data_IF_852338312734
#
_entry.id   IF_852338312734
#
_cell.length_a   1.000
_cell.length_b   1.000
_cell.length_c   1.000
_cell.angle_alpha   90.00
_cell.angle_beta   90.00
_cell.angle_gamma   90.00
#
_symmetry.space_group_name_H-M   'P 1'
#
loop_
_entity.id
_entity.type
_entity.pdbx_description
1 polymer ?
#
# COMPACT_ATOMS: atom_id res chain seq x y z
N UNK A 1 -4.30 37.20 5.89
CA UNK A 1 -4.99 36.37 5.04
C UNK A 1 -4.04 35.52 4.23
N UNK A 2 -3.43 34.10 4.97
CA UNK A 2 -2.26 33.48 4.26
C UNK A 2 -2.97 33.19 2.94
N UNK A 3 -2.11 33.24 1.48
CA UNK A 3 -2.81 32.90 0.16
C UNK A 3 -2.58 31.18 0.10
N UNK A 4 -2.93 31.05 -0.93
CA UNK A 4 -2.88 29.45 -1.34
C UNK A 4 -1.62 28.84 -1.81
N UNK A 5 -0.99 30.13 -2.50
CA UNK A 5 0.48 30.46 -2.92
C UNK A 5 1.55 30.27 -1.92
N UNK A 6 1.29 30.98 -0.85
CA UNK A 6 1.80 31.15 0.05
C UNK A 6 2.30 29.91 0.55
N UNK A 7 0.86 28.92 0.99
CA UNK A 7 0.68 28.04 1.73
C UNK A 7 1.66 26.79 0.67
N UNK A 8 1.85 26.82 -0.60
CA UNK A 8 2.24 25.83 -1.80
C UNK A 8 3.84 26.36 -1.34
N UNK A 9 4.22 27.72 -1.38
CA UNK A 9 5.39 27.99 -1.32
C UNK A 9 6.47 27.53 -0.03
N UNK A 10 5.68 27.73 0.80
CA UNK A 10 5.74 27.41 2.36
C UNK A 10 6.02 25.84 2.87
N UNK A 11 5.43 25.14 2.28
CA UNK A 11 4.70 23.93 2.66
C UNK A 11 5.45 22.89 1.91
N UNK A 12 4.94 23.27 0.47
CA UNK A 12 4.89 22.17 -0.85
C UNK A 12 5.72 22.14 -1.78
N UNK A 13 6.46 23.55 -1.63
CA UNK A 13 7.62 23.51 -2.75
C UNK A 13 8.79 23.28 -2.58
N UNK A 14 9.62 22.41 -3.31
CA UNK A 14 10.85 21.53 -3.12
C UNK A 14 11.69 21.82 -3.95
N UNK A 15 12.84 21.49 -4.02
CA UNK A 15 13.37 21.39 -5.75
C UNK A 15 13.53 19.56 -5.54
N UNK A 16 12.99 19.85 -7.08
CA UNK A 16 12.83 18.27 -8.09
C UNK A 16 14.30 18.51 -9.05
N UNK A 17 14.95 17.08 -8.51
CA UNK A 17 16.48 17.04 -9.30
C UNK A 17 16.35 15.96 -10.39
N UNK A 18 15.19 14.95 -10.29
CA UNK A 18 14.75 14.08 -11.09
C UNK A 18 13.66 14.15 -11.96
N UNK A 19 13.18 15.36 -12.24
CA UNK A 19 12.14 16.25 -12.94
C UNK A 19 12.74 17.49 -14.12
N UNK A 20 12.43 17.13 -14.88
CA UNK A 20 13.15 18.45 -15.77
C UNK A 20 12.42 19.84 -15.66
N UNK A 21 10.87 19.91 -14.92
CA UNK A 21 10.61 21.09 -14.42
C UNK A 21 9.73 20.51 -13.31
N UNK A 22 9.86 20.93 -12.01
CA UNK A 22 8.74 20.70 -10.88
C UNK A 22 7.47 21.64 -10.67
N UNK A 23 7.39 21.96 -9.49
CA UNK A 23 6.54 22.47 -8.84
C UNK A 23 6.65 24.78 -9.27
N UNK A 24 5.54 25.40 -9.72
CA UNK A 24 5.90 26.02 -9.94
C UNK A 24 5.58 27.03 -11.61
N UNK A 25 4.67 25.96 -12.18
CA UNK A 25 4.33 26.25 -14.10
C UNK A 25 3.37 25.44 -13.87
N UNK A 26 2.46 25.18 -15.03
CA UNK A 26 1.23 24.29 -14.79
C UNK A 26 1.13 23.23 -15.20
N UNK A 27 2.28 22.74 -15.67
CA UNK A 27 2.76 21.20 -15.04
C UNK A 27 3.82 20.95 -15.04
N UNK A 28 4.14 20.03 -14.43
CA UNK A 28 5.62 19.14 -14.41
C UNK A 28 5.83 18.43 -15.90
N UNK A 29 7.36 18.49 -16.30
CA UNK A 29 7.57 17.74 -16.84
C UNK A 29 8.83 16.72 -16.41
N UNK A 30 8.30 15.85 -16.82
CA UNK A 30 8.82 14.24 -16.96
C UNK A 30 9.82 13.77 -17.64
N UNK A 31 10.60 12.85 -17.64
CA UNK A 31 11.55 11.99 -18.18
C UNK A 31 11.94 11.03 -17.90
N UNK A 32 11.01 9.46 -18.00
CA UNK A 32 11.39 8.56 -18.04
C UNK A 32 13.12 8.06 -17.86
N UNK A 33 13.60 6.90 -17.43
CA UNK A 33 14.89 6.59 -18.23
C UNK A 33 14.52 5.37 -19.35
N UNK A 34 15.56 5.44 -20.26
CA UNK A 34 15.62 4.83 -21.28
C UNK A 34 15.34 3.57 -21.03
N UNK A 35 14.70 2.52 -22.00
CA UNK A 35 13.98 1.23 -21.21
C UNK A 35 13.23 1.20 -20.57
N UNK A 36 12.75 2.18 -19.63
CA UNK A 36 11.37 2.26 -19.15
C UNK A 36 9.99 2.64 -19.08
N UNK A 37 9.20 1.85 -18.27
CA UNK A 37 7.67 2.21 -19.04
C UNK A 37 6.98 2.87 -17.26
N UNK A 38 6.28 3.86 -17.47
CA UNK A 38 6.17 4.85 -16.13
C UNK A 38 4.61 3.74 -15.39
N UNK A 39 4.89 3.36 -14.05
CA UNK A 39 3.46 2.90 -13.33
C UNK A 39 2.89 4.09 -12.35
N UNK A 40 1.62 4.31 -13.06
CA UNK A 40 1.04 5.42 -12.38
C UNK A 40 0.14 4.52 -11.04
N UNK A 41 -0.16 5.50 -9.92
CA UNK A 41 -1.35 5.21 -9.41
C UNK A 41 -1.94 6.48 -8.61
N UNK A 42 -3.10 6.26 -8.08
CA UNK A 42 -3.74 7.48 -7.11
C UNK A 42 -4.25 6.83 -6.20
N UNK A 43 -4.16 7.07 -4.78
CA UNK A 43 -5.25 7.01 -3.46
C UNK A 43 -5.71 8.03 -3.53
N UNK A 44 -6.62 8.17 -3.04
CA UNK A 44 -7.58 8.96 -2.25
C UNK A 44 -7.88 8.66 -0.47
N UNK A 45 -7.37 9.71 -0.19
CA UNK A 45 -7.86 9.64 1.50
C UNK A 45 -8.72 11.09 1.74
N UNK A 46 -10.50 10.13 2.48
CA UNK A 46 -11.20 10.62 2.82
C UNK A 46 -11.52 11.01 4.27
N UNK A 47 -11.50 11.71 5.18
CA UNK A 47 -11.74 11.85 6.55
C UNK A 47 -13.27 11.24 7.06
N UNK A 48 -12.93 11.03 8.03
CA UNK A 48 -13.95 9.87 8.48
C UNK A 48 -13.93 7.84 7.40
N UNK A 49 -13.51 8.38 6.95
CA UNK A 49 -13.45 6.87 5.88
C UNK A 49 -12.18 6.12 5.78
N UNK A 50 -11.16 6.94 5.68
CA UNK A 50 -9.59 6.37 5.70
C UNK A 50 -8.88 6.87 7.00
N UNK A 51 -9.17 7.53 7.62
CA UNK A 51 -8.84 8.71 8.60
C UNK A 51 -9.62 9.15 9.77
N UNK A 52 -9.34 9.52 10.66
CA UNK A 52 -10.53 10.21 11.86
C UNK A 52 -10.04 11.56 11.85
N UNK A 53 -11.50 12.24 11.82
CA UNK A 53 -10.91 14.02 11.79
C UNK A 53 -10.40 14.25 12.99
N UNK A 54 -9.31 15.15 13.32
CA UNK A 54 -8.14 15.14 14.35
C UNK A 54 -6.74 14.40 14.46
N UNK A 55 -6.92 13.37 13.47
CA UNK A 55 -5.42 12.46 12.89
C UNK A 55 -4.31 13.36 13.10
N UNK A 56 -3.40 12.89 14.09
CA UNK A 56 -2.07 13.19 13.77
C UNK A 56 -1.80 13.82 12.28
N UNK A 57 -1.50 15.20 12.38
CA UNK A 57 -1.30 15.60 10.56
C UNK A 57 0.54 14.77 10.29
N UNK A 58 1.40 14.52 10.99
CA UNK A 58 2.50 13.83 10.72
C UNK A 58 2.45 12.75 10.65
N UNK A 59 1.56 11.96 11.32
CA UNK A 59 1.02 11.00 10.89
C UNK A 59 0.46 10.64 9.47
N UNK A 60 0.11 11.29 9.11
CA UNK A 60 -1.50 11.44 8.17
C UNK A 60 -0.23 11.60 6.75
N UNK A 61 0.41 12.49 6.80
CA UNK A 61 1.28 13.21 5.97
C UNK A 61 2.27 11.81 5.65
N UNK A 62 2.57 10.76 6.54
CA UNK A 62 3.43 9.58 6.21
C UNK A 62 2.42 8.43 5.31
N UNK A 63 1.18 8.55 5.89
CA UNK A 63 0.22 7.22 5.55
C UNK A 63 -0.23 7.90 3.79
N UNK A 64 -0.64 8.95 4.15
CA UNK A 64 -0.70 9.42 2.32
C UNK A 64 0.10 9.15 1.24
N UNK A 65 1.26 9.21 1.19
CA UNK A 65 2.76 8.68 0.51
C UNK A 65 2.34 7.44 1.02
N UNK A 66 2.51 6.60 1.68
CA UNK A 66 2.87 5.24 2.17
C UNK A 66 2.16 3.83 1.31
N UNK A 67 0.79 4.78 1.30
CA UNK A 67 -0.28 3.61 0.53
C UNK A 67 0.30 3.72 -1.04
N UNK A 68 0.08 4.89 -1.68
CA UNK A 68 0.50 4.60 -2.94
C UNK A 68 2.47 4.21 -2.95
N UNK A 69 3.11 4.19 -2.18
CA UNK A 69 4.09 3.67 -2.61
C UNK A 69 3.79 2.50 -2.21
N UNK A 70 2.83 1.95 -1.38
CA UNK A 70 2.68 0.18 -1.66
C UNK A 70 2.12 -0.30 -3.09
N UNK A 71 1.47 0.22 -3.31
CA UNK A 71 1.44 0.13 -4.83
C UNK A 71 2.54 0.18 -5.98
N UNK A 72 3.14 1.08 -5.84
CA UNK A 72 4.65 0.73 -6.30
C UNK A 72 5.17 -0.19 -6.01
N UNK A 73 5.38 -1.24 -4.80
CA UNK A 73 5.87 -2.02 -4.33
C UNK A 73 5.08 -3.32 -4.86
N UNK A 74 3.74 -3.11 -5.32
CA UNK A 74 3.17 -4.34 -5.37
C UNK A 74 3.37 -4.18 -7.05
N UNK A 75 3.66 -3.27 -8.00
CA UNK A 75 4.07 -3.47 -9.09
C UNK A 75 5.24 -3.63 -9.42
N UNK A 76 6.44 -3.64 -8.73
CA UNK A 76 8.18 -3.59 -8.63
C UNK A 76 8.42 -2.43 -9.42
N UNK A 77 7.76 -1.61 -9.45
CA UNK A 77 8.09 0.04 -9.87
C UNK A 77 9.19 1.04 -8.63
N UNK A 78 10.24 1.33 -9.03
CA UNK A 78 10.84 2.18 -8.53
C UNK A 78 9.99 3.33 -8.71
N UNK A 79 9.78 3.83 -7.44
CA UNK A 79 8.77 5.01 -7.19
C UNK A 79 9.63 6.27 -7.70
N UNK A 80 9.11 7.81 -8.25
CA UNK A 80 10.57 8.86 -8.38
C UNK A 80 9.41 9.91 -8.21
N UNK A 81 8.25 9.93 -8.47
CA UNK A 81 7.37 11.36 -8.66
C UNK A 81 6.53 11.39 -7.90
N UNK A 82 5.82 12.13 -6.90
CA UNK A 82 4.40 12.41 -6.98
C UNK A 82 3.82 14.04 -6.93
N UNK A 83 2.30 13.95 -7.13
CA UNK A 83 1.34 14.89 -7.12
C UNK A 83 0.55 14.68 -5.66
N UNK A 84 0.52 16.06 -5.10
CA UNK A 84 -0.82 16.06 -4.03
C UNK A 84 -1.86 16.79 -4.25
N UNK A 85 -2.67 16.83 -4.22
CA UNK A 85 -4.02 17.65 -4.08
C UNK A 85 -4.85 17.49 -2.59
N UNK A 86 -5.30 18.60 -2.49
CA UNK A 86 -5.62 18.85 -1.38
C UNK A 86 -6.72 19.58 -0.97
N UNK A 87 -8.31 19.25 -0.42
CA UNK A 87 -8.85 19.85 0.11
C UNK A 87 -8.94 20.30 1.58
N UNK A 88 -8.57 21.55 1.50
CA UNK A 88 -8.59 21.73 3.30
C UNK A 88 -9.86 22.90 3.80
N UNK A 89 -10.80 22.06 5.10
CA UNK A 89 -11.47 22.97 5.51
C UNK A 89 -11.31 24.53 5.98
N UNK A 90 -10.27 24.46 6.51
CA UNK A 90 -9.44 25.62 7.09
C UNK A 90 -7.99 25.38 6.71
N UNK A 91 -7.51 27.05 6.13
CA UNK A 91 -6.13 27.12 6.21
C UNK A 91 -5.13 26.90 7.59
N UNK A 92 -4.82 25.68 8.26
CA UNK A 92 -4.10 25.70 9.39
C UNK A 92 -2.65 25.61 9.28
N UNK A 93 -1.87 26.45 9.23
CA UNK A 93 -0.29 26.19 8.82
C UNK A 93 0.15 25.47 9.87
N UNK A 94 -0.29 25.13 11.25
CA UNK A 94 0.62 24.29 12.07
C UNK A 94 -0.08 22.56 11.89
N UNK A 95 -0.79 22.50 11.33
CA UNK A 95 -1.56 21.21 10.40
C UNK A 95 -0.57 20.93 9.73
N UNK A 96 -0.43 22.23 8.18
CA UNK A 96 0.29 22.04 7.03
C UNK A 96 2.07 21.65 7.30
N UNK A 97 2.55 22.26 8.51
CA UNK A 97 3.64 21.81 8.89
C UNK A 97 3.75 20.33 9.75
N UNK A 98 3.26 20.00 10.30
CA UNK A 98 2.88 18.54 10.50
C UNK A 98 2.93 17.74 9.38
N UNK A 99 2.23 17.66 8.78
CA UNK A 99 1.88 17.35 7.16
C UNK A 99 2.91 17.43 6.62
N UNK A 100 3.38 18.31 5.86
CA UNK A 100 4.62 18.17 4.68
C UNK A 100 5.77 17.70 5.50
N UNK A 101 5.86 17.95 7.17
CA UNK A 101 7.33 17.22 7.86
C UNK A 101 6.67 15.50 7.84
N UNK A 102 5.52 15.00 8.18
CA UNK A 102 6.06 13.88 7.50
C UNK A 102 6.12 13.10 6.36
N UNK A 103 5.19 13.22 5.45
CA UNK A 103 4.84 13.05 3.81
C UNK A 103 6.56 12.90 3.16
N UNK A 104 7.21 14.37 3.34
CA UNK A 104 8.68 14.56 2.82
C UNK A 104 9.31 13.41 3.63
N UNK A 105 9.61 13.28 4.90
CA UNK A 105 10.16 12.47 5.49
C UNK A 105 10.51 11.13 5.33
N UNK A 106 9.13 10.98 4.64
CA UNK A 106 8.76 9.29 3.67
C UNK A 106 9.62 9.48 2.20
N UNK A 107 8.84 10.52 1.72
CA UNK A 107 9.34 10.96 0.53
C UNK A 107 10.97 11.10 -0.15
N UNK A 108 11.84 11.74 1.46
CA UNK A 108 13.17 11.38 0.90
C UNK A 108 13.27 10.09 1.38
N UNK A 109 13.10 8.86 2.13
CA UNK A 109 13.73 8.03 2.52
C UNK A 109 13.45 6.83 1.03
N UNK A 110 12.31 7.06 0.17
CA UNK A 110 12.40 6.31 -0.89
C UNK A 110 12.88 7.25 -2.60
N UNK A 111 13.32 8.58 -2.58
CA UNK A 111 13.94 9.32 -3.28
C UNK A 111 12.64 9.72 -4.02
N UNK A 112 11.45 10.02 -3.52
CA UNK A 112 10.12 10.54 -4.26
C UNK A 112 10.35 12.32 -4.24
N UNK A 113 9.82 12.52 -5.45
CA UNK A 113 10.10 14.45 -5.44
C UNK A 113 8.58 14.32 -5.86
N UNK A 114 8.01 15.55 -5.01
CA UNK A 114 6.61 16.07 -4.92
C UNK A 114 6.71 17.05 -6.39
N UNK A 115 5.81 16.86 -7.06
CA UNK A 115 6.16 17.85 -8.74
C UNK A 115 5.26 18.87 -8.79
N UNK A 116 4.16 18.50 -8.37
CA UNK A 116 2.75 19.33 -8.93
C UNK A 116 1.63 19.01 -7.37
N UNK A 117 0.63 19.62 -8.22
CA UNK A 117 -0.59 18.95 -7.43
C UNK A 117 -1.91 20.21 -6.82
N UNK A 118 -2.42 20.19 -6.23
CA UNK A 118 -3.72 21.33 -6.16
C UNK A 118 -3.91 21.51 -4.15
N UNK A 119 -4.33 22.44 -4.20
CA UNK A 119 -4.85 22.90 -2.83
C UNK A 119 -5.78 24.09 -2.93
N UNK A 120 -6.66 23.63 -2.24
CA UNK A 120 -8.64 24.43 -2.49
C UNK A 120 -9.02 24.70 -1.15
N UNK A 121 -9.42 25.51 -0.99
CA UNK A 121 -10.64 25.55 0.12
C UNK A 121 -12.02 24.42 0.12
N UNK A 122 -11.93 23.96 0.86
CA UNK A 122 -13.26 22.77 1.01
C UNK A 122 -14.40 23.60 1.15
N UNK A 123 -15.94 22.80 1.40
CA UNK A 123 -16.19 23.69 2.57
C UNK A 123 -16.11 23.89 3.96
N UNK A 124 -16.78 24.52 4.41
CA UNK A 124 -16.44 25.06 6.12
C UNK A 124 -17.20 23.97 6.80
N UNK A 125 -16.68 23.33 7.78
CA UNK A 125 -17.12 22.16 8.13
C UNK A 125 -17.01 21.03 7.58
N UNK A 126 -16.64 20.84 5.99
CA UNK A 126 -16.11 19.57 5.47
C UNK A 126 -15.27 18.87 5.64
N UNK A 127 -15.30 17.46 5.15
CA UNK A 127 -13.79 16.79 4.85
C UNK A 127 -12.48 17.06 4.63
N UNK A 128 -11.61 16.77 5.38
CA UNK A 128 -9.98 17.10 4.56
C UNK A 128 -10.53 15.79 3.68
N UNK A 129 -9.71 16.49 2.68
CA UNK A 129 -9.55 15.28 1.18
C UNK A 129 -7.81 15.66 0.86
N UNK A 130 -7.65 14.12 0.91
CA UNK A 130 -5.91 14.27 0.39
C UNK A 130 -5.68 12.96 -0.72
N UNK A 131 -5.68 13.56 -1.65
CA UNK A 131 -5.27 13.09 -3.25
C UNK A 131 -3.93 12.46 -3.61
N UNK A 132 -3.35 12.00 -3.75
CA UNK A 132 -1.82 11.57 -4.38
C UNK A 132 -1.74 10.63 -5.42
N UNK A 133 -0.94 11.20 -5.94
CA UNK A 133 -0.52 10.13 -7.46
C UNK A 133 0.51 9.91 -7.44
N UNK A 134 1.15 8.84 -7.26
CA UNK A 134 2.68 8.56 -7.88
C UNK A 134 2.64 8.03 -8.99
N UNK A 135 4.15 8.08 -9.38
CA UNK A 135 4.50 8.25 -10.82
C UNK A 135 5.84 7.06 -10.55
N UNK A 136 6.15 6.00 -10.84
CA UNK A 136 7.63 5.09 -10.73
C UNK A 136 7.88 4.55 -12.09
N UNK A 137 9.17 4.19 -12.00
CA UNK A 137 9.64 3.67 -12.78
C UNK A 137 10.15 2.00 -13.23
N UNK A 138 9.64 1.40 -14.25
CA UNK A 138 9.87 -0.32 -14.05
C UNK A 138 10.28 -0.54 -15.51
N UNK A 139 11.36 -1.26 -15.64
CA UNK A 139 11.98 -1.74 -16.79
C UNK A 139 11.27 -2.74 -17.69
N UNK A 140 10.94 -2.00 -18.84
CA UNK A 140 10.28 -2.73 -19.68
C UNK A 140 9.54 -4.40 -19.95
N UNK A 141 8.63 -4.74 -19.79
CA UNK A 141 7.87 -5.83 -19.58
C UNK A 141 8.41 -6.66 -17.90
N UNK A 142 9.10 -5.68 -16.97
CA UNK A 142 9.52 -6.29 -15.90
C UNK A 142 8.47 -6.02 -14.80
N UNK A 143 7.44 -5.10 -14.65
CA UNK A 143 6.19 -5.81 -14.13
C UNK A 143 5.90 -6.28 -13.25
N UNK A 144 5.30 -6.27 -12.36
CA UNK A 144 4.71 -7.54 -11.73
C UNK A 144 3.46 -7.21 -11.41
N UNK A 145 2.56 -8.22 -12.01
CA UNK A 145 1.14 -8.05 -12.31
C UNK A 145 0.05 -9.22 -11.17
N UNK A 146 -1.12 -8.34 -11.77
CA UNK A 146 -2.14 -9.81 -10.93
C UNK A 146 -2.43 -11.08 -11.75
N UNK A 147 -1.81 -10.80 -12.99
CA UNK A 147 -2.48 -11.66 -14.03
C UNK A 147 -1.48 -12.87 -14.36
N UNK A 148 -0.31 -13.49 -13.46
CA UNK A 148 0.64 -14.30 -13.97
C UNK A 148 0.80 -15.89 -13.28
N UNK A 149 -0.56 -15.44 -12.27
CA UNK A 149 0.10 -16.67 -10.96
C UNK A 149 -0.41 -18.06 -11.82
N UNK A 150 0.53 -19.06 -11.31
CA UNK A 150 0.20 -20.28 -12.32
C UNK A 150 -0.25 -21.67 -11.46
N UNK A 151 -0.38 -22.29 -11.74
CA UNK A 151 -0.72 -23.42 -11.04
C UNK A 151 0.48 -24.33 -10.36
N UNK A 152 0.14 -24.59 -9.22
CA UNK A 152 1.44 -24.74 -8.81
C UNK A 152 2.53 -23.99 -8.39
N UNK A 153 2.63 -22.43 -8.08
CA UNK A 153 2.83 -21.42 -7.83
C UNK A 153 2.63 -21.58 -6.00
N UNK A 154 3.87 -21.08 -5.22
CA UNK A 154 3.31 -20.87 -4.06
C UNK A 154 2.77 -19.44 -3.89
N UNK A 155 2.16 -19.59 -2.54
CA UNK A 155 1.60 -18.15 -2.12
C UNK A 155 2.72 -18.12 -0.77
N UNK A 156 2.90 -16.23 -1.05
CA UNK A 156 3.59 -16.01 0.22
C UNK A 156 3.38 -14.48 0.58
N UNK A 157 3.30 -14.47 2.03
CA UNK A 157 3.04 -13.06 2.67
C UNK A 157 3.86 -12.21 3.27
N UNK A 158 4.46 -11.08 3.15
CA UNK A 158 5.41 -10.11 3.76
C UNK A 158 5.10 -10.04 4.91
N UNK A 159 5.62 -9.53 5.94
CA UNK A 159 5.14 -9.04 7.13
C UNK A 159 4.44 -9.47 8.15
N UNK A 160 2.89 -9.13 9.16
CA UNK A 160 2.39 -9.30 9.37
C UNK A 160 1.21 -8.85 9.10
N UNK A 161 -0.06 -9.78 9.30
CA UNK A 161 -1.45 -9.28 8.83
C UNK A 161 -2.48 -9.15 9.87
N UNK A 162 -3.21 -8.10 10.10
CA UNK A 162 -4.48 -8.17 11.10
C UNK A 162 -4.03 -6.97 12.13
N UNK A 163 -2.66 -6.33 11.36
CA UNK A 163 -2.14 -5.01 12.37
C UNK A 163 -3.11 -3.81 12.41
N UNK A 164 -3.27 -3.19 11.32
CA UNK A 164 -4.02 -1.96 11.37
C UNK A 164 -5.54 -1.93 11.43
N UNK A 165 -6.03 -3.38 11.34
CA UNK A 165 -7.54 -3.06 11.54
C UNK A 165 -7.27 -3.49 12.78
N UNK A 166 -6.95 -4.52 13.42
CA UNK A 166 -6.68 -4.44 15.21
C UNK A 166 -6.66 -3.09 15.96
N UNK A 167 -5.49 -2.43 15.31
CA UNK A 167 -5.64 -0.97 15.81
C UNK A 167 -6.37 0.54 15.07
N UNK A 168 -7.12 -0.26 14.65
CA UNK A 168 -8.51 0.73 13.93
C UNK A 168 -9.74 0.42 15.25
N UNK A 169 -9.61 -0.68 15.44
CA UNK A 169 -10.83 -1.74 16.76
C UNK A 169 -10.20 -1.33 18.16
N UNK A 170 -8.91 -1.57 18.46
CA UNK A 170 -8.23 -1.18 19.51
C UNK A 170 -6.85 -0.19 19.84
N UNK A 171 -7.66 0.69 20.28
CA UNK A 171 -6.95 2.03 20.31
C UNK A 171 -5.63 2.16 21.33
N UNK A 172 -5.73 1.39 22.20
CA UNK A 172 -4.92 0.88 23.41
C UNK A 172 -3.81 0.33 22.90
N UNK A 173 -3.52 -0.75 21.49
CA UNK A 173 -2.71 -1.14 21.16
C UNK A 173 -1.73 -0.15 20.25
N UNK A 174 -0.76 0.45 21.38
CA UNK A 174 0.10 1.51 20.43
C UNK A 174 0.49 0.84 19.07
N UNK A 175 0.94 -0.54 19.41
CA UNK A 175 2.13 -1.09 17.93
C UNK A 175 1.06 -1.47 16.89
N UNK A 176 -0.20 -1.54 17.31
CA UNK A 176 -1.38 -1.84 16.21
C UNK A 176 -1.72 -0.45 15.78
N UNK A 177 -1.65 0.91 16.42
CA UNK A 177 -2.33 1.73 16.12
C UNK A 177 -1.08 2.19 15.21
N UNK A 178 -0.10 2.21 15.46
CA UNK A 178 1.26 2.81 14.57
C UNK A 178 1.43 2.27 13.33
N UNK A 179 0.82 0.70 12.99
CA UNK A 179 0.73 0.21 11.62
C UNK A 179 -0.44 0.62 11.05
N UNK A 180 -1.43 1.13 11.58
CA UNK A 180 -2.52 1.32 10.93
C UNK A 180 -2.35 2.99 10.14
N UNK A 181 -1.40 4.01 11.74
CA UNK A 181 -1.35 5.41 10.71
C UNK A 181 0.03 5.71 10.67
N UNK A 182 0.78 4.57 10.21
CA UNK A 182 2.46 4.85 9.94
C UNK A 182 2.66 3.25 8.97
N UNK A 183 1.94 3.05 7.93
CA UNK A 183 2.53 1.77 7.34
C UNK A 183 4.03 1.98 6.32
N UNK A 184 4.50 0.85 6.77
CA UNK A 184 5.69 0.04 5.95
C UNK A 184 5.40 -0.52 4.60
N UNK A 185 5.55 0.39 3.48
CA UNK A 185 5.80 0.03 1.94
C UNK A 185 6.77 -0.89 1.34
N UNK A 186 6.70 -1.54 1.49
CA UNK A 186 7.79 -2.75 0.76
C UNK A 186 8.27 -2.53 -0.21
N UNK A 187 8.71 -1.35 -0.51
CA UNK A 187 9.36 -0.74 -1.89
C UNK A 187 10.57 -2.01 -2.73
N UNK A 188 11.48 -2.08 -0.96
CA UNK A 188 12.60 -2.75 -1.77
C UNK A 188 12.49 -4.22 -2.09
N UNK A 189 11.25 -4.93 -1.13
CA UNK A 189 10.99 -6.20 -1.73
C UNK A 189 10.16 -5.99 -3.27
N UNK A 190 9.22 -5.16 -3.56
CA UNK A 190 8.81 -5.13 -4.74
C UNK A 190 9.51 -5.42 -6.26
N UNK A 191 10.91 -4.15 -5.64
CA UNK A 191 12.14 -4.46 -6.65
C UNK A 191 12.65 -5.96 -6.70
N UNK A 192 12.89 -6.50 -5.88
CA UNK A 192 13.62 -7.77 -5.44
C UNK A 192 13.14 -8.44 -6.42
N UNK A 193 11.59 -8.70 -6.20
CA UNK A 193 10.82 -9.86 -7.17
C UNK A 193 10.56 -10.20 -8.15
N UNK A 194 11.18 -9.01 -9.04
CA UNK A 194 11.12 -8.87 -10.65
C UNK A 194 12.10 -10.20 -10.98
N UNK A 195 11.65 -11.48 -11.68
CA UNK A 195 11.79 -12.11 -12.48
C UNK A 195 12.01 -13.12 -11.28
N UNK A 196 11.40 -13.45 -9.91
CA UNK A 196 11.44 -14.31 -8.92
C UNK A 196 9.52 -14.43 -8.75
N UNK A 197 8.47 -13.45 -9.04
CA UNK A 197 7.45 -13.36 -8.43
C UNK A 197 7.06 -13.55 -9.85
N UNK A 198 5.49 -14.26 -9.93
CA UNK A 198 5.00 -14.38 -11.60
C UNK A 198 3.53 -13.40 -10.84
N UNK A 199 3.15 -13.12 -9.56
CA UNK A 199 2.25 -12.20 -9.77
C UNK A 199 2.18 -11.50 -8.22
N UNK A 200 2.08 -9.82 -8.22
CA UNK A 200 2.07 -9.72 -6.82
C UNK A 200 0.78 -8.49 -6.61
N UNK A 201 0.46 -8.27 -5.80
CA UNK A 201 -0.49 -7.30 -4.97
C UNK A 201 -0.13 -7.06 -3.38
N UNK A 202 -0.61 -5.75 -3.02
CA UNK A 202 -0.24 -5.64 -1.70
C UNK A 202 -1.83 -5.55 -1.13
N UNK A 203 -2.01 -5.48 0.44
CA UNK A 203 -2.81 -5.73 1.22
C UNK A 203 -3.81 -4.49 1.74
N UNK A 204 -4.42 -3.92 0.81
CA UNK A 204 -5.40 -2.66 1.03
C UNK A 204 -6.31 -3.11 1.56
N UNK A 205 -7.31 -4.08 1.21
CA UNK A 205 -8.97 -4.21 1.56
C UNK A 205 -8.85 -5.69 2.60
N UNK A 206 -8.25 -6.52 2.59
CA UNK A 206 -7.70 -7.73 3.34
C UNK A 206 -7.27 -8.90 2.49
N UNK A 207 -6.85 -9.96 3.07
CA UNK A 207 -6.01 -11.11 2.77
C UNK A 207 -6.30 -11.70 1.82
N UNK A 208 -7.94 -12.07 1.95
CA UNK A 208 -8.81 -13.04 1.10
C UNK A 208 -9.61 -12.14 -0.32
N UNK A 209 -9.60 -11.17 0.09
CA UNK A 209 -10.10 -10.40 -1.12
C UNK A 209 -8.79 -9.76 -2.27
N UNK A 210 -7.93 -9.16 -1.50
CA UNK A 210 -6.53 -9.06 -2.46
C UNK A 210 -6.09 -10.34 -2.91
N UNK A 211 -5.93 -11.31 -2.27
CA UNK A 211 -5.78 -12.64 -3.27
C UNK A 211 -6.73 -12.76 -3.96
N UNK A 212 -7.97 -12.88 -4.03
CA UNK A 212 -9.06 -12.94 -4.87
C UNK A 212 -8.69 -12.17 -5.77
N UNK A 213 -8.27 -11.08 -5.65
CA UNK A 213 -7.99 -10.08 -7.52
C UNK A 213 -6.98 -11.22 -8.42
N UNK A 214 -5.55 -11.23 -7.26
CA UNK A 214 -4.48 -12.24 -8.34
C UNK A 214 -5.88 -13.81 -8.77
N UNK A 215 -6.55 -13.84 -7.87
CA UNK A 215 -6.69 -15.41 -8.60
C UNK A 215 -7.60 -15.11 -9.57
N UNK A 216 -8.48 -14.36 -9.54
CA UNK A 216 -9.61 -13.68 -10.62
C UNK A 216 -9.00 -12.95 -12.41
N UNK A 217 -7.64 -12.32 -12.22
CA UNK A 217 -6.85 -11.84 -13.35
C UNK A 217 -6.36 -12.85 -13.75
N UNK A 218 -5.82 -13.76 -12.97
CA UNK A 218 -5.17 -15.26 -13.30
C UNK A 218 -5.41 -16.60 -14.56
N UNK A 219 -7.04 -16.32 -13.78
CA UNK A 219 -8.18 -17.52 -14.16
C UNK A 219 -7.56 -18.91 -13.47
N UNK A 220 -7.51 -18.72 -11.78
CA UNK A 220 -6.98 -19.87 -11.45
C UNK A 220 -7.44 -19.60 -10.18
N UNK A 221 -7.38 -20.24 -9.17
CA UNK A 221 -7.88 -20.98 -7.64
C UNK A 221 -6.38 -20.99 -7.04
N UNK A 222 -6.66 -20.92 -5.40
CA UNK A 222 -5.89 -20.90 -4.46
C UNK A 222 -6.11 -21.93 -2.71
N UNK A 223 -5.42 -22.97 -2.53
CA UNK A 223 -5.40 -23.31 -1.50
C UNK A 223 -4.52 -22.87 -0.21
N UNK A 224 -5.12 -21.86 0.77
CA UNK A 224 -4.59 -21.11 1.72
C UNK A 224 -4.42 -21.87 3.09
N UNK A 225 -3.33 -21.92 3.72
CA UNK A 225 -3.72 -22.44 5.49
C UNK A 225 -3.80 -21.57 6.06
N UNK A 226 -4.55 -21.46 6.90
CA UNK A 226 -4.67 -20.35 7.70
C UNK A 226 -4.08 -20.24 8.83
N UNK A 227 -3.65 -20.80 9.66
CA UNK A 227 -2.88 -21.07 10.43
C UNK A 227 -1.01 -20.97 10.01
N UNK A 228 -0.70 -20.59 8.81
CA UNK A 228 0.20 -20.39 8.18
C UNK A 228 0.50 -18.78 7.89
N UNK A 229 -0.84 -18.05 8.06
CA UNK A 229 -0.61 -17.00 7.79
C UNK A 229 -0.02 -16.33 8.96
N UNK A 230 0.66 -15.14 8.56
CA UNK A 230 1.61 -14.51 9.41
C UNK A 230 0.80 -13.28 10.10
N UNK A 231 0.15 -13.67 11.42
CA UNK A 231 -0.50 -12.97 11.73
C UNK A 231 -0.21 -11.85 13.23
N UNK A 232 -0.68 -10.90 13.48
CA UNK A 232 -0.81 -10.06 14.19
C UNK A 232 -1.47 -10.73 15.80
N UNK A 233 -0.98 -10.54 16.35
CA UNK A 233 -1.36 -11.24 18.38
C UNK A 233 -2.72 -10.77 18.53
N UNK A 234 -3.25 -11.06 17.92
CA UNK A 234 -4.93 -10.67 18.95
C UNK A 234 -5.33 -12.32 19.91
N UNK A 235 -5.70 -11.85 21.14
CA UNK A 235 -6.47 -13.12 21.59
C UNK A 235 -7.77 -13.14 21.05
N UNK A 236 -8.77 -12.61 20.89
CA UNK A 236 -10.39 -12.89 20.89
C UNK A 236 -10.07 -13.60 18.98
N UNK A 237 -10.36 -14.92 19.08
CA UNK A 237 -9.92 -15.26 17.56
C UNK A 237 -11.07 -14.92 17.03
N UNK A 238 -12.49 -14.38 16.77
CA UNK A 238 -13.19 -14.16 15.87
C UNK A 238 -13.10 -12.70 15.37
N UNK A 239 -11.96 -12.36 16.49
CA UNK A 239 -11.54 -10.54 15.71
C UNK A 239 -10.05 -10.88 15.27
N UNK A 240 -9.34 -11.82 15.18
CA UNK A 240 -8.28 -12.08 14.73
C UNK A 240 -8.55 -12.45 13.46
N UNK A 241 -9.30 -13.72 12.88
CA UNK A 241 -10.06 -14.23 11.50
C UNK A 241 -10.64 -12.61 11.01
N UNK A 242 -11.46 -11.54 11.37
CA UNK A 242 -11.77 -10.79 10.93
C UNK A 242 -10.54 -10.14 10.49
N UNK A 243 -9.54 -9.04 11.29
CA UNK A 243 -8.61 -8.42 11.16
C UNK A 243 -7.23 -8.97 9.70
N UNK A 244 -7.58 -10.18 9.94
CA UNK A 244 -6.75 -10.91 9.13
C UNK A 244 -6.99 -10.99 7.69
N UNK A 245 -7.97 -11.65 7.63
CA UNK A 245 -8.94 -12.39 6.39
C UNK A 245 -9.25 -10.52 5.64
N UNK A 246 -10.72 -9.75 6.08
CA UNK A 246 -11.50 -8.89 5.78
C UNK A 246 -10.96 -7.51 6.59
N UNK A 247 -9.89 -7.57 7.21
CA UNK A 247 -9.40 -6.12 7.32
C UNK A 247 -8.34 -5.56 6.89
N UNK A 248 -8.04 -4.17 6.18
CA UNK A 248 -7.30 -3.77 5.38
C UNK A 248 -5.97 -2.79 6.24
N UNK A 249 -5.67 -1.69 5.26
CA UNK A 249 -4.51 -0.98 5.63
C UNK A 249 -3.24 -1.97 6.17
N UNK A 250 -3.02 -3.13 5.88
CA UNK A 250 -1.62 -3.71 6.14
C UNK A 250 -0.39 -3.20 5.00
N UNK A 251 -0.61 -2.95 4.10
CA UNK A 251 -0.04 -2.66 3.08
C UNK A 251 1.66 -3.41 2.94
N UNK A 252 0.88 -4.94 3.31
CA UNK A 252 1.79 -5.96 3.31
C UNK A 252 2.15 -6.53 1.65
N UNK A 253 3.08 -7.47 1.04
CA UNK A 253 2.65 -7.50 -0.32
C UNK A 253 1.93 -9.08 -0.17
N UNK A 254 1.22 -9.96 -0.99
CA UNK A 254 0.78 -11.43 -1.69
C UNK A 254 1.53 -11.02 -2.63
N UNK A 255 2.15 -12.24 -3.03
CA UNK A 255 2.99 -12.62 -4.40
C UNK A 255 2.99 -14.11 -3.95
N UNK A 256 3.01 -14.95 -5.95
CA UNK A 256 3.18 -15.95 -6.13
C UNK A 256 4.70 -15.97 -6.79
N UNK A 257 5.39 -17.63 -6.82
CA UNK A 257 6.12 -17.93 -7.01
C UNK A 257 6.30 -19.05 -7.30
N UNK A 258 6.73 -19.32 -8.25
CA UNK A 258 7.09 -21.14 -9.15
C UNK A 258 7.62 -21.46 -7.55
N UNK A 259 7.13 -23.25 -7.69
CA UNK A 259 7.22 -24.07 -6.28
C UNK A 259 8.85 -24.27 -5.79
N UNK A 260 10.09 -24.29 -7.00
CA UNK A 260 11.63 -24.22 -7.14
C UNK A 260 11.95 -22.90 -6.30
N UNK A 261 11.18 -21.99 -6.33
CA UNK A 261 11.23 -20.33 -5.53
C UNK A 261 11.80 -20.27 -4.51
N UNK A 262 11.45 -21.20 -3.66
CA UNK A 262 11.80 -20.80 -1.70
C UNK A 262 13.11 -20.38 -1.42
N UNK A 263 13.61 -20.66 -2.04
CA UNK A 263 15.34 -21.11 -1.88
C UNK A 263 15.83 -19.25 -2.06
N UNK A 264 15.64 -19.00 -2.98
CA UNK A 264 15.41 -17.18 -3.85
C UNK A 264 14.79 -16.65 -2.67
N UNK A 265 13.43 -16.64 -2.46
CA UNK A 265 12.57 -16.11 -1.65
C UNK A 265 13.34 -16.25 -0.32
N UNK A 266 13.42 -17.24 0.25
CA UNK A 266 13.94 -16.95 2.20
C UNK A 266 15.98 -16.62 1.58
N UNK A 267 16.65 -16.43 0.59
CA UNK A 267 17.54 -15.22 0.26
C UNK A 267 16.89 -14.16 0.46
N UNK A 268 16.20 -13.45 -0.27
CA UNK A 268 15.51 -12.48 -0.11
C UNK A 268 15.12 -11.96 1.40
N UNK A 269 14.41 -13.22 1.88
CA UNK A 269 13.77 -12.59 3.28
C UNK A 269 15.07 -12.35 4.08
N UNK A 270 15.71 -12.98 4.09
CA UNK A 270 17.34 -12.65 4.93
C UNK A 270 18.29 -11.53 4.80
N UNK A 271 18.21 -11.28 3.61
CA UNK A 271 18.63 -9.78 2.77
C UNK A 271 18.16 -8.68 3.24
N UNK A 272 16.79 -8.19 3.35
CA UNK A 272 16.07 -7.45 3.43
C UNK A 272 15.33 -7.29 5.27
N UNK A 273 15.82 -8.41 5.59
CA UNK A 273 15.60 -8.69 7.04
C UNK A 273 13.96 -8.63 7.25
N UNK A 274 13.35 -8.82 6.51
CA UNK A 274 11.83 -8.84 6.51
C UNK A 274 11.15 -10.52 6.33
N UNK A 275 10.60 -10.61 7.24
CA UNK A 275 9.88 -11.82 7.00
C UNK A 275 8.48 -12.17 5.92
N UNK A 276 8.99 -13.38 5.49
CA UNK A 276 8.41 -14.09 3.99
C UNK A 276 8.07 -15.44 4.27
N UNK A 277 6.72 -15.25 4.65
CA UNK A 277 5.53 -16.54 4.85
C UNK A 277 4.73 -17.24 3.42
N UNK A 278 5.56 -18.52 3.43
CA UNK A 278 5.00 -19.67 2.43
C UNK A 278 3.19 -19.61 3.18
N UNK A 279 2.15 -19.24 2.60
CA UNK A 279 0.76 -19.70 3.43
C UNK A 279 0.08 -20.57 2.49
N UNK A 280 0.51 -21.03 1.26
CA UNK A 280 -0.34 -21.80 0.34
C UNK A 280 -0.07 -21.80 -0.93
N UNK A 281 -0.30 -22.47 -1.87
CA UNK A 281 -0.24 -22.77 -3.47
C UNK A 281 -1.57 -22.42 -4.29
N UNK A 282 -1.20 -21.95 -5.52
CA UNK A 282 -2.05 -21.78 -6.42
C UNK A 282 -2.73 -23.52 -7.06
N UNK A 283 -3.82 -23.03 -7.53
CA UNK A 283 -4.67 -24.58 -7.89
C UNK A 283 -5.36 -24.01 -9.27
N UNK A 284 -5.68 -25.12 -9.90
CA UNK A 284 -6.17 -25.34 -11.27
C UNK A 284 -7.99 -25.01 -10.95
N UNK A 285 -8.28 -24.92 -9.83
CA UNK A 285 -9.79 -24.98 -9.78
C UNK A 285 -10.07 -23.28 -9.45
N UNK A 286 -10.58 -22.80 -9.86
CA UNK A 286 -11.01 -21.08 -9.65
C UNK A 286 -12.23 -20.80 -8.22
N UNK A 287 -11.59 -21.24 -7.32
CA UNK A 287 -11.63 -21.33 -6.20
C UNK A 287 -10.94 -20.69 -5.12
N UNK A 288 -10.85 -20.07 -4.22
CA UNK A 288 -10.44 -19.87 -3.12
C UNK A 288 -11.00 -20.72 -1.85
N UNK A 289 -9.63 -21.45 -1.46
CA UNK A 289 -10.13 -22.68 -0.42
C UNK A 289 -9.32 -22.40 0.77
N UNK A 290 -9.80 -21.54 1.83
CA UNK A 290 -9.25 -21.27 3.36
C UNK A 290 -9.38 -22.92 3.99
N UNK A 291 -8.05 -23.30 4.71
CA UNK A 291 -8.33 -24.39 5.29
C UNK A 291 -7.19 -24.16 6.54
N UNK A 292 -8.44 -24.12 7.50
CA UNK A 292 -8.09 -24.73 9.35
C UNK A 292 -7.07 -25.48 9.48
N UNK A 293 -6.15 -25.36 11.06
CA UNK A 293 -5.25 -26.72 11.23
C UNK A 293 -5.25 -28.08 11.49
N UNK A 294 -7.20 -28.67 10.96
CA UNK A 294 -7.67 -29.71 10.81
C UNK A 294 -7.56 -30.17 9.09
N UNK A 295 -7.46 -29.07 8.18
CA UNK A 295 -7.45 -29.32 6.91
C UNK A 295 -9.30 -29.11 6.59
N UNK A 296 -9.70 -28.52 7.28
CA UNK A 296 -11.71 -27.99 6.97
C UNK A 296 -11.73 -27.11 6.58
N UNK A 297 -12.65 -26.73 5.49
CA UNK A 297 -12.47 -25.27 5.12
C UNK A 297 -12.93 -24.20 5.72
N UNK A 298 -12.70 -23.09 5.87
CA UNK A 298 -13.58 -22.07 6.72
C UNK A 298 -13.59 -21.19 5.82
N UNK A 299 -15.34 -20.62 6.48
CA UNK A 299 -15.79 -19.73 5.86
C UNK A 299 -15.06 -17.97 5.92
N UNK A 300 -14.81 -17.14 4.74
CA UNK A 300 -14.35 -16.62 4.39
C UNK A 300 -15.31 -15.32 4.45
N UNK A 301 -14.99 -14.19 5.18
CA UNK A 301 -15.92 -13.11 5.24
C UNK A 301 -15.53 -11.92 3.30
N UNK A 302 -16.24 -11.40 2.71
CA UNK A 302 -15.98 -10.39 2.03
C UNK A 302 -15.01 -9.32 2.91
N UNK A 303 -13.66 -8.74 2.10
CA UNK A 303 -12.99 -7.74 2.59
C UNK A 303 -13.82 -6.61 2.82
N UNK A 304 -13.29 -5.05 2.83
CA UNK A 304 -13.73 -3.86 2.66
C UNK A 304 -14.26 -3.60 1.07
N UNK A 305 -15.72 -3.00 0.78
CA UNK A 305 -16.03 -2.21 -0.34
C UNK A 305 -16.42 -1.04 0.01
N UNK A 306 -15.83 0.16 0.03
CA UNK A 306 -16.69 1.65 -0.35
C UNK A 306 -18.15 1.54 -0.48
N UNK A 307 -18.92 0.26 -1.08
CA UNK A 307 -19.98 0.77 -1.67
C UNK A 307 -20.87 -0.44 -0.86
N UNK A 308 -20.61 -1.61 -0.26
CA UNK A 308 -21.28 -2.54 0.35
C UNK A 308 -22.17 -2.32 1.29
N UNK A 309 -23.09 -2.71 1.68
CA UNK A 309 -23.49 -2.25 3.25
C UNK A 309 -23.75 -3.44 4.36
#
# INVERSE_FOLDING_TARGET
MVSEFDLIRKYFDRPARNAVLGVGDDAALLRPGAGMELAVSTDLLLEDRHFRAGADARMLGHKSLAVNLSDMAAMGAAPRWATLALALPAANERWLAGFSKGFFALARRFGVELVGGDTVRGPTGGPLVICVTILGEVPKKKALRRDGARPTDSIWVSGKLGAAAYGLARRDDMGAARRLHMPEPRVALGLRLRGIATAAIDVSDGFAQDLGHILERSGVGAVVHYDMLPKHRIEDRKLERRCVLSGGDDYELIFTAPAGSGARVRALARALKLRLTRVGSIGRRRDLRMLDANGRQMKVERGFDHFSR
#
